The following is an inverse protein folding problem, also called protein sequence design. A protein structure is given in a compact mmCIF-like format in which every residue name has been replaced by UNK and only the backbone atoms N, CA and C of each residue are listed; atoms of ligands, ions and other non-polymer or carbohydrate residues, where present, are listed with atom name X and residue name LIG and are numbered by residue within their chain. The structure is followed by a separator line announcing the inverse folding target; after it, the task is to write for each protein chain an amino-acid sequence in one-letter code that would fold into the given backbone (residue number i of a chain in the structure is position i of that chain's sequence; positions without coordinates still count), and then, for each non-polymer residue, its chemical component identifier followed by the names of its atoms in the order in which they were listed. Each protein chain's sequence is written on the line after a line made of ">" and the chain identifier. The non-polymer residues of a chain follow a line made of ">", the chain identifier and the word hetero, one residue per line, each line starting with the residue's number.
data_IF_710690713181
#
_entry.id   IF_710690713181
#
_cell.length_a   1.000
_cell.length_b   1.000
_cell.length_c   1.000
_cell.angle_alpha   90.00
_cell.angle_beta   90.00
_cell.angle_gamma   90.00
#
_symmetry.space_group_name_H-M   'P 1'
#
loop_
_entity.id
_entity.type
_entity.pdbx_description
1 polymer ?
#
# COMPACT_ATOMS: atom_id res chain seq x y z
N UNK A 1 15.32 -53.92 48.66
CA UNK A 1 15.37 -52.70 49.04
C UNK A 1 15.42 -51.23 48.62
N UNK A 2 14.27 -51.14 48.84
CA UNK A 2 14.07 -49.46 49.11
C UNK A 2 14.32 -48.12 48.26
N UNK A 3 13.42 -47.94 47.05
CA UNK A 3 12.40 -47.16 47.53
C UNK A 3 12.79 -45.97 47.83
N UNK A 4 12.46 -44.55 47.89
CA UNK A 4 12.73 -43.43 48.29
C UNK A 4 12.26 -42.30 47.35
N UNK A 5 10.49 -42.40 47.22
CA UNK A 5 10.21 -41.17 46.13
C UNK A 5 10.37 -39.69 46.82
N UNK A 6 10.87 -38.60 46.29
CA UNK A 6 10.94 -37.83 46.32
C UNK A 6 9.97 -36.56 45.24
N UNK A 7 8.77 -36.36 45.47
CA UNK A 7 7.81 -35.48 44.84
C UNK A 7 8.62 -33.83 45.19
N UNK A 8 9.00 -33.12 43.81
CA UNK A 8 9.01 -32.13 43.41
C UNK A 8 7.47 -31.34 42.84
N UNK A 9 7.32 -30.36 43.43
CA UNK A 9 5.76 -29.94 43.22
C UNK A 9 6.46 -28.88 41.80
N UNK A 10 5.86 -28.91 41.08
CA UNK A 10 6.04 -28.13 39.54
C UNK A 10 4.78 -26.94 40.07
N UNK A 11 4.64 -25.49 40.42
CA UNK A 11 4.45 -24.30 40.30
C UNK A 11 4.44 -24.47 39.10
N UNK A 12 3.30 -24.94 37.91
CA UNK A 12 2.69 -24.06 36.62
C UNK A 12 2.55 -22.77 36.49
N UNK A 13 3.69 -21.53 35.90
CA UNK A 13 3.81 -20.64 35.01
C UNK A 13 2.83 -20.22 34.22
N UNK A 14 1.64 -20.24 34.35
CA UNK A 14 0.93 -20.05 33.18
C UNK A 14 1.27 -18.62 32.38
N UNK A 15 2.46 -19.14 31.22
CA UNK A 15 2.95 -17.67 30.57
C UNK A 15 1.37 -17.77 29.13
N UNK A 16 1.22 -16.83 29.84
CA UNK A 16 -0.27 -16.08 28.81
C UNK A 16 0.99 -15.81 27.87
N UNK A 17 1.02 -16.79 26.79
CA UNK A 17 1.94 -16.06 25.59
C UNK A 17 0.34 -14.64 24.94
N UNK A 18 0.33 -13.55 25.34
CA UNK A 18 -0.78 -12.55 24.57
C UNK A 18 0.08 -12.76 22.81
N UNK A 19 -0.56 -13.91 21.63
CA UNK A 19 -0.58 -13.76 20.59
C UNK A 19 -0.92 -12.00 19.97
N UNK A 20 -0.01 -11.50 20.38
CA UNK A 20 -0.09 -10.06 19.44
C UNK A 20 -0.52 -10.08 18.17
N UNK A 21 -1.69 -10.38 17.75
CA UNK A 21 -2.26 -10.13 16.09
C UNK A 21 -1.21 -9.03 15.89
N UNK A 22 -0.08 -9.48 14.92
CA UNK A 22 1.01 -8.81 14.15
C UNK A 22 -0.03 -8.20 13.19
N UNK A 23 -0.61 -6.92 13.48
CA UNK A 23 -2.07 -6.35 12.06
C UNK A 23 -0.93 -5.74 10.88
N UNK A 24 -0.79 -6.74 9.79
CA UNK A 24 0.18 -5.64 8.97
C UNK A 24 -0.76 -4.78 8.14
N UNK A 25 0.00 -3.48 8.62
CA UNK A 25 -0.79 -2.28 8.04
C UNK A 25 -0.55 -1.02 9.16
N UNK A 26 -0.90 0.21 8.91
CA UNK A 26 -0.52 1.03 9.74
C UNK A 26 -0.94 1.19 10.86
N UNK A 27 -0.98 1.54 11.94
CA UNK A 27 -1.13 1.45 13.26
C UNK A 27 -2.21 2.60 13.12
N UNK A 28 -3.39 3.19 13.54
CA UNK A 28 -4.22 3.83 13.75
C UNK A 28 -4.47 4.82 15.19
N UNK A 29 -3.84 6.27 15.10
CA UNK A 29 -3.60 6.97 15.88
C UNK A 29 -4.21 7.40 17.30
N UNK A 30 -5.54 6.66 17.69
CA UNK A 30 -6.01 6.13 18.33
C UNK A 30 -5.58 5.46 19.48
N UNK A 31 -4.54 4.08 18.76
CA UNK A 31 -3.89 3.19 19.68
C UNK A 31 -2.97 4.03 20.88
N UNK A 32 -2.80 5.27 21.00
CA UNK A 32 -1.44 6.08 21.86
C UNK A 32 -2.76 6.45 22.66
N UNK A 33 -4.21 6.59 22.83
CA UNK A 33 -4.51 6.75 24.09
C UNK A 33 -4.06 5.31 25.17
N UNK A 34 -4.06 4.39 24.87
CA UNK A 34 -3.25 3.51 25.35
C UNK A 34 -1.99 3.49 26.12
N UNK A 35 -1.47 4.73 25.38
CA UNK A 35 0.30 5.06 25.48
C UNK A 35 0.14 6.44 26.51
N UNK A 36 -1.50 6.78 27.04
CA UNK A 36 -1.25 7.82 27.97
C UNK A 36 -1.36 9.15 27.15
N UNK A 37 -1.65 9.28 26.10
CA UNK A 37 -1.81 10.23 25.14
C UNK A 37 -3.24 10.35 25.51
N UNK A 38 -3.73 12.26 25.47
CA UNK A 38 -4.98 12.50 25.78
C UNK A 38 -5.83 12.26 24.16
N UNK A 39 -7.57 11.97 24.57
CA UNK A 39 -7.66 11.72 23.59
C UNK A 39 -8.51 13.37 22.39
N UNK A 40 -7.61 14.67 23.31
CA UNK A 40 -8.09 15.68 22.71
C UNK A 40 -6.87 15.92 22.13
N UNK A 41 -5.58 15.75 22.42
CA UNK A 41 -4.57 15.68 21.84
C UNK A 41 -4.20 14.89 20.69
N UNK A 42 -5.20 13.22 20.24
CA UNK A 42 -4.88 12.95 19.06
C UNK A 42 -6.08 13.39 18.03
N UNK A 43 -7.52 13.82 18.52
CA UNK A 43 -7.94 14.78 17.74
C UNK A 43 -7.23 15.75 17.31
N UNK A 44 -6.55 16.72 17.34
CA UNK A 44 -6.06 17.78 17.33
C UNK A 44 -4.87 17.31 15.88
N UNK A 45 -3.63 16.05 16.22
CA UNK A 45 -3.49 15.44 15.49
C UNK A 45 -3.80 15.07 14.32
N UNK A 46 -5.37 14.17 14.30
CA UNK A 46 -6.29 13.60 13.29
C UNK A 46 -6.40 14.75 12.60
N UNK A 47 -6.79 16.50 12.92
CA UNK A 47 -7.27 17.14 12.29
C UNK A 47 -6.54 17.81 11.38
N UNK A 48 -4.89 17.74 12.24
CA UNK A 48 -3.73 18.07 11.23
C UNK A 48 -3.40 16.93 10.16
N UNK A 49 -4.29 15.80 9.78
CA UNK A 49 -3.63 15.12 9.08
C UNK A 49 -2.36 13.81 9.52
N UNK A 50 -2.57 13.43 11.11
CA UNK A 50 -1.75 12.89 11.45
C UNK A 50 -2.35 11.77 11.97
N UNK A 51 -3.02 10.65 10.68
CA UNK A 51 -4.28 9.24 11.09
C UNK A 51 -3.97 8.28 11.92
N UNK A 52 -2.58 8.52 11.53
CA UNK A 52 -1.64 6.55 12.25
C UNK A 52 -0.46 7.23 12.75
N UNK A 53 0.08 5.94 13.42
CA UNK A 53 1.27 6.16 14.45
C UNK A 53 2.14 6.26 13.80
N UNK A 54 2.70 5.92 12.64
CA UNK A 54 3.98 5.93 11.74
C UNK A 54 3.94 7.31 11.21
N UNK A 55 2.97 7.75 10.73
CA UNK A 55 2.81 9.02 10.57
C UNK A 55 3.10 10.31 11.21
N UNK A 56 3.14 9.79 12.72
CA UNK A 56 3.53 10.69 13.65
C UNK A 56 4.80 10.98 14.04
N UNK A 57 4.94 9.11 14.52
CA UNK A 57 6.93 8.60 14.43
C UNK A 57 7.52 9.09 13.65
N UNK A 58 7.30 9.41 12.01
CA UNK A 58 8.45 9.57 11.53
C UNK A 58 8.23 11.10 11.32
N UNK A 59 7.35 11.77 11.64
CA UNK A 59 6.96 13.54 11.84
C UNK A 59 8.19 14.46 12.21
N UNK A 60 8.92 15.23 11.67
CA UNK A 60 9.41 16.07 12.43
C UNK A 60 9.00 16.96 13.51
N UNK A 61 9.58 17.16 14.55
CA UNK A 61 9.08 17.81 15.56
C UNK A 61 8.91 19.25 15.11
N UNK A 62 8.94 19.91 14.52
CA UNK A 62 8.87 20.48 14.49
C UNK A 62 7.09 21.15 13.32
N UNK A 63 7.03 20.05 12.39
CA UNK A 63 5.26 19.78 12.00
C UNK A 63 4.38 19.69 13.20
N UNK A 64 4.97 19.36 14.06
CA UNK A 64 4.19 18.98 15.04
C UNK A 64 3.45 20.17 16.23
N UNK A 65 4.78 21.21 16.49
CA UNK A 65 4.73 22.04 16.92
C UNK A 65 3.66 23.62 16.37
N UNK A 66 3.90 22.66 14.93
CA UNK A 66 2.77 23.90 14.03
C UNK A 66 1.07 23.48 14.62
N UNK A 67 0.99 22.81 15.42
CA UNK A 67 -0.23 22.24 15.79
C UNK A 67 -1.11 22.79 16.35
N UNK A 68 -1.76 23.79 16.59
CA UNK A 68 -2.79 24.31 17.85
C UNK A 68 -2.74 23.58 18.60
N UNK A 69 -2.24 24.15 19.78
CA UNK A 69 -2.91 23.63 21.23
C UNK A 69 -1.52 22.00 21.42
N UNK A 70 -0.62 22.16 20.31
CA UNK A 70 0.19 20.50 20.83
C UNK A 70 1.89 21.81 21.50
N UNK A 71 2.12 21.75 22.25
CA UNK A 71 2.79 22.42 23.62
C UNK A 71 4.14 21.51 23.15
N UNK A 72 5.66 21.92 23.52
CA UNK A 72 6.52 21.40 23.11
C UNK A 72 6.74 19.96 23.61
N UNK A 73 6.69 20.17 25.61
CA UNK A 73 6.01 19.06 25.80
C UNK A 73 5.31 17.28 25.56
N UNK A 74 4.09 18.67 24.86
CA UNK A 74 3.04 17.35 24.58
C UNK A 74 3.88 16.63 22.93
N UNK A 75 4.61 17.63 22.42
CA UNK A 75 5.45 17.12 21.17
C UNK A 75 5.98 15.86 21.31
N UNK A 76 6.86 16.23 22.34
CA UNK A 76 7.95 15.13 22.60
C UNK A 76 7.30 13.78 23.41
N UNK A 77 6.51 13.96 24.36
CA UNK A 77 5.91 12.93 24.91
C UNK A 77 5.17 12.35 23.77
N UNK A 78 4.36 12.72 22.50
CA UNK A 78 3.69 12.13 21.73
C UNK A 78 4.43 11.07 21.15
N UNK A 79 5.73 11.98 20.20
CA UNK A 79 7.05 11.07 19.85
C UNK A 79 7.36 10.18 20.14
N UNK A 80 7.85 10.47 21.44
CA UNK A 80 8.63 9.06 22.60
C UNK A 80 7.32 7.62 22.52
N UNK A 81 6.36 8.06 22.70
CA UNK A 81 5.07 7.40 22.98
C UNK A 81 5.08 6.09 21.09
N UNK A 82 5.14 7.03 20.52
CA UNK A 82 5.01 6.81 19.07
C UNK A 82 5.81 5.65 18.46
N UNK A 83 6.95 6.06 19.50
CA UNK A 83 8.93 5.78 18.63
C UNK A 83 9.01 4.20 19.34
N UNK A 84 7.93 4.06 20.50
CA UNK A 84 7.92 2.75 20.98
C UNK A 84 7.06 1.75 20.44
N UNK A 85 6.11 2.29 19.60
CA UNK A 85 5.56 1.73 18.88
C UNK A 85 6.17 1.39 17.00
N UNK A 86 6.42 2.27 16.82
CA UNK A 86 6.68 2.14 15.52
C UNK A 86 8.64 2.11 15.63
N UNK A 87 9.16 1.07 15.04
CA UNK A 87 10.73 0.58 15.13
C UNK A 87 11.61 1.36 14.41
N UNK A 88 12.30 2.20 14.74
CA UNK A 88 13.21 3.13 14.18
C UNK A 88 14.56 3.00 14.46
N UNK A 89 14.85 2.26 14.77
CA UNK A 89 16.18 1.88 15.35
C UNK A 89 17.11 0.93 13.73
N UNK A 90 18.01 0.25 14.24
CA UNK A 90 18.78 -0.67 13.48
C UNK A 90 17.96 -1.61 13.06
N UNK A 91 17.75 -2.68 12.17
CA UNK A 91 17.13 -3.71 12.11
C UNK A 91 18.24 -4.80 11.54
N UNK A 92 18.41 -5.77 11.14
CA UNK A 92 19.19 -7.04 10.68
C UNK A 92 19.12 -6.79 9.52
N UNK A 93 20.12 -7.45 8.34
CA UNK A 93 19.14 -7.71 7.09
C UNK A 93 18.72 -8.93 6.94
N UNK A 94 18.57 -9.98 7.81
CA UNK A 94 17.90 -11.02 8.12
C UNK A 94 16.57 -10.44 8.77
N UNK A 95 16.26 -9.56 9.54
CA UNK A 95 15.12 -9.85 9.94
C UNK A 95 14.26 -8.55 8.88
N UNK A 96 14.88 -7.77 8.22
CA UNK A 96 14.26 -7.10 7.28
C UNK A 96 14.35 -8.05 5.91
N UNK A 97 14.70 -9.12 5.53
CA UNK A 97 14.36 -9.87 4.44
C UNK A 97 13.12 -11.05 4.62
N UNK A 98 13.35 -11.10 6.16
CA UNK A 98 12.27 -11.97 6.40
C UNK A 98 11.05 -10.85 6.33
N UNK A 99 10.38 -9.76 6.79
CA UNK A 99 9.68 -8.82 6.64
C UNK A 99 9.54 -8.51 5.01
N UNK A 100 10.29 -8.44 4.41
CA UNK A 100 10.15 -8.25 2.55
C UNK A 100 9.75 -9.56 1.99
N UNK A 101 9.60 -10.91 2.43
CA UNK A 101 8.75 -12.27 2.60
C UNK A 101 7.31 -11.96 2.39
N UNK A 102 7.22 -11.23 3.33
CA UNK A 102 5.66 -11.02 3.66
C UNK A 102 4.80 -10.25 2.64
N UNK A 103 5.61 -9.44 1.83
CA UNK A 103 5.09 -7.93 0.92
C UNK A 103 4.76 -9.10 -0.42
N UNK A 104 3.04 -8.48 -0.27
CA UNK A 104 2.43 -9.24 -1.77
C UNK A 104 2.46 -8.71 -2.99
N UNK A 105 2.59 -9.42 -3.84
CA UNK A 105 2.91 -8.89 -5.19
C UNK A 105 1.19 -8.81 -6.20
N UNK A 106 1.29 -8.02 -6.74
CA UNK A 106 -0.32 -7.59 -7.09
C UNK A 106 -0.30 -8.30 -8.62
N UNK A 107 -0.52 -9.35 -9.51
CA UNK A 107 -1.28 -9.42 -10.86
C UNK A 107 -1.11 -7.89 -11.44
N UNK A 108 -0.40 -7.98 -12.28
CA UNK A 108 -0.51 -6.98 -13.70
C UNK A 108 -1.92 -7.26 -14.86
N UNK A 109 -1.96 -8.51 -14.88
CA UNK A 109 -2.95 -9.24 -14.90
C UNK A 109 -2.31 -9.94 -17.09
N UNK A 110 -1.32 -9.68 -16.83
CA UNK A 110 -0.23 -10.34 -17.79
C UNK A 110 0.94 -10.98 -17.39
N UNK A 111 0.91 -12.41 -17.37
CA UNK A 111 2.22 -13.17 -17.34
C UNK A 111 3.31 -12.59 -17.70
N UNK A 112 3.70 -12.12 -18.82
CA UNK A 112 4.70 -11.79 -19.27
C UNK A 112 5.37 -10.07 -18.24
N UNK A 113 4.45 -9.50 -17.96
CA UNK A 113 4.67 -8.47 -17.34
C UNK A 113 4.89 -8.75 -15.61
N UNK A 114 4.08 -9.53 -15.01
CA UNK A 114 4.42 -10.47 -13.68
C UNK A 114 5.53 -10.92 -13.49
N UNK A 115 6.25 -11.46 -14.33
CA UNK A 115 7.73 -11.97 -14.63
C UNK A 115 8.69 -10.64 -15.14
N UNK A 116 8.20 -9.73 -15.76
CA UNK A 116 9.17 -9.08 -15.63
C UNK A 116 9.34 -8.10 -14.28
N UNK A 117 8.37 -8.56 -13.83
CA UNK A 117 8.29 -7.62 -11.92
C UNK A 117 8.75 -8.27 -10.89
N UNK A 118 8.70 -9.48 -11.91
CA UNK A 118 9.28 -10.84 -10.38
C UNK A 118 8.28 -11.32 -9.87
N UNK A 119 7.13 -11.26 -10.31
CA UNK A 119 5.58 -11.81 -10.06
C UNK A 119 4.38 -10.68 -9.92
N UNK A 120 4.67 -9.23 -10.19
CA UNK A 120 3.36 -8.34 -10.35
C UNK A 120 4.45 -7.12 -9.47
N UNK A 121 3.26 -5.97 -9.04
CA UNK A 121 3.25 -4.83 -8.93
C UNK A 121 3.27 -5.26 -6.89
N UNK A 122 4.62 -4.87 -6.44
CA UNK A 122 4.58 -4.70 -5.28
C UNK A 122 3.96 -3.63 -4.27
N UNK A 123 3.33 -4.73 -3.21
CA UNK A 123 2.66 -3.74 -2.11
C UNK A 123 3.76 -2.86 -1.37
N UNK A 124 3.46 -1.83 -0.65
CA UNK A 124 4.22 -1.43 0.61
C UNK A 124 4.83 -0.37 -0.03
N UNK A 125 5.03 -0.68 -1.04
CA UNK A 125 6.46 0.39 -2.14
C UNK A 125 5.56 0.96 -3.03
N UNK A 126 6.00 2.25 -3.37
CA UNK A 126 5.62 3.32 -4.81
C UNK A 126 6.32 2.79 -5.87
N UNK A 127 5.26 2.19 -7.03
CA UNK A 127 5.62 1.93 -8.13
C UNK A 127 5.32 3.29 -9.22
N UNK A 128 6.17 4.05 -9.56
CA UNK A 128 5.63 4.97 -10.90
C UNK A 128 5.58 4.35 -12.29
N UNK A 129 4.37 4.81 -12.75
CA UNK A 129 4.40 4.18 -14.62
C UNK A 129 4.34 5.64 -15.42
N UNK A 130 5.18 5.63 -16.40
CA UNK A 130 4.98 6.90 -17.10
C UNK A 130 5.33 6.20 -18.43
N UNK A 131 5.03 7.42 -18.91
CA UNK A 131 4.80 6.72 -20.95
C UNK A 131 4.11 7.85 -21.76
N UNK A 132 4.07 8.09 -23.18
CA UNK A 132 3.47 8.80 -23.59
C UNK A 132 1.79 8.62 -23.96
N UNK A 133 1.24 9.35 -24.47
CA UNK A 133 -0.11 9.23 -24.46
C UNK A 133 -0.63 8.01 -25.38
N UNK A 134 -1.59 7.17 -24.73
CA UNK A 134 -1.88 6.04 -25.27
C UNK A 134 -1.30 4.83 -25.03
N UNK A 135 -0.15 4.74 -23.94
CA UNK A 135 0.91 3.70 -23.91
C UNK A 135 0.12 2.50 -22.86
N UNK A 136 -1.23 3.08 -21.93
CA UNK A 136 -2.13 1.89 -21.42
C UNK A 136 -1.93 1.96 -19.76
N UNK A 137 -1.08 3.08 -19.34
CA UNK A 137 -1.06 3.93 -17.39
C UNK A 137 -2.81 3.41 -16.87
N UNK A 138 -3.41 4.23 -17.61
CA UNK A 138 -4.54 3.77 -17.45
C UNK A 138 -5.54 2.50 -17.38
N UNK A 139 -5.70 2.35 -18.47
CA UNK A 139 -6.02 0.65 -18.67
C UNK A 139 -5.10 -0.60 -17.36
N UNK A 140 -3.55 -0.02 -17.00
CA UNK A 140 -3.61 -1.00 -15.91
C UNK A 140 -3.53 -0.49 -14.96
N UNK A 141 -3.71 0.86 -14.46
CA UNK A 141 -4.87 0.99 -13.20
C UNK A 141 -6.13 0.54 -13.15
N UNK A 142 -6.70 0.24 -13.81
CA UNK A 142 -8.48 -0.39 -13.96
C UNK A 142 -7.99 -1.63 -13.72
N UNK A 143 -7.32 -2.03 -14.40
CA UNK A 143 -6.70 -3.43 -14.25
C UNK A 143 -6.58 -4.31 -12.79
N UNK A 144 -5.42 -3.17 -12.31
CA UNK A 144 -4.96 -3.75 -11.07
C UNK A 144 -5.95 -2.92 -9.86
N UNK A 145 -6.88 -2.10 -10.12
CA UNK A 145 -8.09 -1.87 -9.07
C UNK A 145 -9.34 -3.27 -8.79
N UNK A 146 -8.76 -3.77 -9.93
CA UNK A 146 -9.62 -5.72 -9.72
C UNK A 146 -8.98 -6.09 -9.58
N UNK A 147 -7.67 -6.42 -9.83
CA UNK A 147 -6.86 -7.53 -9.40
C UNK A 147 -6.12 -7.79 -7.98
N UNK A 148 -6.00 -6.47 -7.63
CA UNK A 148 -6.13 -6.43 -5.49
C UNK A 148 -7.20 -6.49 -4.78
N UNK A 149 -7.99 -7.02 -5.29
CA UNK A 149 -9.38 -7.62 -4.54
C UNK A 149 -9.26 -8.98 -5.43
N UNK A 150 -8.94 -9.72 -5.62
CA UNK A 150 -8.64 -11.04 -6.06
C UNK A 150 -7.63 -12.13 -4.94
N UNK A 151 -8.05 -13.14 -4.68
CA UNK A 151 -7.34 -13.90 -3.78
C UNK A 151 -6.04 -14.04 -3.85
N UNK A 152 -5.19 -14.17 -2.81
CA UNK A 152 -3.51 -14.30 -3.13
C UNK A 152 -3.28 -15.25 -4.27
N UNK A 153 -3.83 -16.31 -3.58
CA UNK A 153 -3.98 -17.93 -4.53
C UNK A 153 -3.81 -17.12 -6.20
N UNK A 154 -4.46 -16.22 -6.80
CA UNK A 154 -4.36 -16.16 -8.10
C UNK A 154 -3.52 -14.41 -8.06
N UNK A 155 -2.87 -14.28 -7.40
CA UNK A 155 -1.73 -13.01 -7.28
C UNK A 155 -2.50 -11.73 -6.77
N UNK A 156 -3.73 -11.91 -6.27
CA UNK A 156 -4.40 -10.77 -5.83
C UNK A 156 -3.94 -9.99 -4.39
N UNK A 157 -4.66 -9.61 -3.58
CA UNK A 157 -4.24 -8.75 -2.11
C UNK A 157 -5.73 -9.12 -1.20
N UNK A 158 -6.60 -9.50 -1.94
CA UNK A 158 -8.09 -9.34 -0.66
C UNK A 158 -8.31 -8.35 -0.56
N UNK A 159 -8.17 -7.09 -1.09
CA UNK A 159 -8.31 -5.89 -0.44
C UNK A 159 -8.87 -5.36 -1.41
N UNK A 160 -9.39 -3.57 -0.66
CA UNK A 160 -9.82 -2.61 -1.37
C UNK A 160 -8.82 -2.00 -2.17
N UNK A 161 -9.25 -0.85 -2.94
CA UNK A 161 -8.99 -0.21 -3.92
C UNK A 161 -9.14 1.10 -3.67
N UNK A 162 -8.01 2.43 -3.34
CA UNK A 162 -8.42 3.76 -3.36
C UNK A 162 -7.77 4.18 -4.55
N UNK A 163 -8.72 4.85 -5.46
CA UNK A 163 -8.41 5.39 -7.03
C UNK A 163 -8.46 6.77 -6.89
N UNK A 164 -6.94 7.40 -7.06
CA UNK A 164 -7.34 8.98 -6.69
C UNK A 164 -6.74 9.53 -8.43
N UNK A 165 -8.27 10.45 -9.29
CA UNK A 165 -7.77 10.69 -10.32
C UNK A 165 -8.03 11.84 -10.68
N UNK A 166 -7.07 12.92 -11.16
CA UNK A 166 -6.43 13.93 -11.76
C UNK A 166 -7.26 14.65 -12.97
N UNK A 167 -7.21 13.70 -14.22
CA UNK A 167 -7.39 13.50 -15.14
C UNK A 167 -9.05 13.98 -15.71
N UNK A 168 -9.75 12.81 -14.57
CA UNK A 168 -10.85 12.14 -14.72
C UNK A 168 -11.73 11.15 -15.99
N UNK A 169 -10.54 10.85 -15.92
CA UNK A 169 -10.22 9.29 -17.00
C UNK A 169 -10.69 7.98 -16.02
N UNK A 170 -11.23 8.02 -15.36
CA UNK A 170 -11.82 6.52 -14.64
C UNK A 170 -13.00 6.59 -15.19
N UNK A 171 -13.22 4.90 -15.83
CA UNK A 171 -14.39 4.27 -16.04
C UNK A 171 -14.26 2.89 -15.53
N UNK A 172 -15.85 2.79 -14.29
CA UNK A 172 -16.36 2.06 -13.90
C UNK A 172 -16.61 0.98 -14.58
N UNK A 173 -17.26 1.20 -15.91
CA UNK A 173 -17.47 -0.17 -17.28
C UNK A 173 -16.53 -1.01 -16.92
N UNK A 174 -15.03 -0.37 -17.05
CA UNK A 174 -13.60 -1.13 -17.33
C UNK A 174 -14.08 -1.99 -16.07
N UNK A 175 -14.03 -1.76 -14.84
CA UNK A 175 -13.85 -2.51 -13.86
C UNK A 175 -14.87 -3.87 -14.23
N UNK A 176 -15.67 -3.61 -14.39
CA UNK A 176 -16.91 -4.17 -14.92
C UNK A 176 -16.52 -5.57 -15.67
N UNK A 177 -16.19 -5.13 -17.21
CA UNK A 177 -15.53 -6.05 -17.62
C UNK A 177 -14.21 -7.21 -17.60
N UNK A 178 -13.21 -6.49 -16.80
CA UNK A 178 -12.02 -6.96 -16.03
C UNK A 178 -12.46 -7.98 -15.31
N UNK A 179 -13.50 -7.50 -14.17
CA UNK A 179 -13.90 -8.61 -13.53
C UNK A 179 -15.02 -9.85 -13.52
N UNK A 180 -15.55 -9.65 -14.66
CA UNK A 180 -16.10 -10.75 -15.86
C UNK A 180 -15.18 -11.79 -15.94
N UNK A 181 -13.59 -11.48 -16.62
CA UNK A 181 -12.23 -12.60 -16.72
C UNK A 181 -12.22 -13.14 -16.04
N UNK A 182 -11.82 -12.19 -14.52
CA UNK A 182 -11.81 -13.11 -12.86
C UNK A 182 -12.98 -13.78 -12.40
N UNK A 183 -13.96 -13.94 -12.81
CA UNK A 183 -15.30 -14.64 -12.12
C UNK A 183 -15.79 -13.97 -10.76
N UNK A 184 -15.63 -12.28 -10.48
CA UNK A 184 -15.74 -11.61 -9.64
C UNK A 184 -17.28 -11.23 -10.00
N UNK A 185 -17.75 -11.09 -8.56
CA UNK A 185 -19.03 -10.13 -8.89
C UNK A 185 -18.97 -8.57 -9.15
N UNK A 186 -19.26 -7.89 -10.12
CA UNK A 186 -18.96 -6.87 -10.64
C UNK A 186 -19.59 -5.59 -9.44
N UNK A 187 -20.71 -5.82 -9.06
CA UNK A 187 -21.10 -5.23 -8.02
C UNK A 187 -20.39 -4.76 -6.98
N UNK A 188 -19.67 -5.88 -6.13
CA UNK A 188 -18.81 -6.27 -5.14
C UNK A 188 -17.64 -5.64 -5.53
N UNK A 189 -17.31 -5.98 -6.64
CA UNK A 189 -15.92 -5.30 -7.20
C UNK A 189 -16.20 -3.36 -7.24
N UNK A 190 -17.26 -3.16 -7.32
CA UNK A 190 -17.21 -1.44 -8.05
C UNK A 190 -17.37 -1.00 -6.91
N UNK A 191 -18.06 -2.13 -5.57
CA UNK A 191 -18.27 -1.37 -3.65
C UNK A 191 -16.69 -1.66 -3.00
N UNK A 192 -16.28 -2.24 -3.84
CA UNK A 192 -14.47 -1.67 -2.71
C UNK A 192 -13.86 -1.18 -3.56
N UNK A 193 -14.20 -0.48 -4.63
CA UNK A 193 -13.01 0.87 -5.11
C UNK A 193 -13.64 2.15 -5.03
N UNK A 194 -12.81 2.33 -3.84
CA UNK A 194 -12.88 3.86 -3.62
C UNK A 194 -12.46 4.63 -4.63
N UNK A 195 -13.45 5.62 -5.02
CA UNK A 195 -12.61 6.96 -6.37
C UNK A 195 -13.12 8.34 -5.47
N UNK A 196 -11.87 9.32 -5.82
CA UNK A 196 -12.22 10.53 -5.53
C UNK A 196 -11.47 11.22 -6.62
N UNK A 197 -12.21 12.49 -6.88
CA UNK A 197 -11.41 13.19 -7.64
C UNK A 197 -10.72 14.58 -7.81
N UNK A 198 -9.27 14.38 -8.17
CA UNK A 198 -8.54 15.46 -7.15
C UNK A 198 -9.02 16.55 -8.48
N UNK A 199 -8.74 18.12 -7.77
CA UNK A 199 -9.52 19.08 -8.75
C UNK A 199 -7.98 20.21 -8.72
N UNK A 200 -6.72 19.90 -7.72
CA UNK A 200 -5.80 21.16 -7.96
C UNK A 200 -4.70 20.01 -6.66
N UNK A 201 -4.03 20.55 -6.64
CA UNK A 201 -2.38 19.92 -5.80
C UNK A 201 -2.87 19.61 -4.48
N UNK A 202 -3.26 21.03 -3.92
CA UNK A 202 -3.93 21.16 -2.56
C UNK A 202 -5.17 20.26 -2.09
N UNK A 203 -5.84 19.66 -3.00
CA UNK A 203 -7.14 18.94 -3.02
C UNK A 203 -6.52 17.39 -3.00
N UNK A 204 -5.84 17.51 -3.45
CA UNK A 204 -5.07 15.87 -4.22
C UNK A 204 -3.97 15.60 -2.42
N UNK A 205 -3.68 16.34 -1.90
CA UNK A 205 -2.81 16.42 -0.92
C UNK A 205 -3.55 15.68 0.47
N UNK A 206 -5.01 16.90 0.11
CA UNK A 206 -5.48 16.83 1.52
C UNK A 206 -6.70 15.09 0.84
N UNK A 207 -6.72 14.57 -0.21
CA UNK A 207 -7.11 13.25 -0.34
C UNK A 207 -6.22 12.14 0.13
N UNK A 208 -4.90 12.48 -0.24
CA UNK A 208 -4.00 11.59 0.22
C UNK A 208 -3.97 11.27 1.50
N UNK A 209 -4.16 12.38 3.08
CA UNK A 209 -4.53 12.17 4.22
C UNK A 209 -5.70 11.48 4.58
N UNK A 210 -6.96 11.82 4.00
CA UNK A 210 -7.57 10.81 4.03
C UNK A 210 -7.58 9.52 3.85
N UNK A 211 -6.55 8.97 2.31
CA UNK A 211 -6.89 7.64 2.23
C UNK A 211 -5.90 7.21 3.00
N UNK A 212 -4.60 7.98 3.89
CA UNK A 212 -3.74 7.33 4.54
C UNK A 212 -5.17 6.66 5.99
N UNK A 213 -5.53 7.39 6.34
CA UNK A 213 -6.44 7.32 7.45
C UNK A 213 -7.52 5.89 6.77
N UNK A 214 -8.24 6.01 5.72
CA UNK A 214 -9.28 5.20 5.36
C UNK A 214 -8.47 3.59 5.28
N UNK A 215 -6.75 3.51 4.88
CA UNK A 215 -6.01 2.42 4.79
C UNK A 215 -6.10 1.76 6.43
N UNK A 216 -6.00 2.61 7.44
CA UNK A 216 -5.70 2.17 8.78
C UNK A 216 -6.87 1.71 9.35
N UNK A 217 -8.33 2.01 8.53
CA UNK A 217 -9.25 2.12 9.36
C UNK A 217 -10.14 0.37 8.63
N UNK A 218 -9.49 0.48 7.16
CA UNK A 218 -10.02 -1.00 6.14
C UNK A 218 -8.86 -1.44 5.47
N UNK A 219 -9.42 -2.43 5.14
CA UNK A 219 -8.30 -3.65 4.81
C UNK A 219 -8.14 -3.14 3.14
N UNK A 220 -7.60 -1.92 2.92
CA UNK A 220 -7.28 -1.07 1.50
C UNK A 220 -5.88 -1.85 1.39
N UNK A 221 -5.41 -2.28 -0.02
CA UNK A 221 -4.67 -2.97 0.00
C UNK A 221 -3.43 -2.43 -0.96
N UNK A 222 -4.51 -1.57 -1.73
CA UNK A 222 -3.74 -0.21 -2.86
C UNK A 222 -4.44 0.96 -2.70
N UNK A 223 -3.22 1.70 -2.83
CA UNK A 223 -4.07 3.29 -3.38
C UNK A 223 -3.37 3.49 -4.84
N UNK A 224 -4.39 3.18 -5.93
CA UNK A 224 -3.77 4.05 -6.96
C UNK A 224 -3.88 4.85 -7.31
N UNK A 225 -2.96 5.99 -7.62
CA UNK A 225 -2.76 7.45 -7.87
C UNK A 225 -2.37 7.44 -9.58
N UNK A 226 -3.78 7.82 -10.24
CA UNK A 226 -3.53 8.02 -11.56
C UNK A 226 -3.29 9.73 -11.53
N UNK A 227 -2.21 10.02 -11.23
CA UNK A 227 -1.72 11.45 -11.69
C UNK A 227 -0.61 11.68 -13.26
N UNK A 228 -1.21 12.66 -13.64
CA UNK A 228 -0.40 13.14 -14.71
C UNK A 228 1.39 13.77 -13.70
N UNK A 229 2.10 13.50 -14.10
CA UNK A 229 2.94 14.17 -13.19
C UNK A 229 4.14 14.48 -14.80
N UNK A 230 4.68 15.93 -15.21
CA UNK A 230 5.37 16.31 -15.89
C UNK A 230 6.56 15.24 -15.81
N UNK A 231 7.10 14.85 -17.01
CA UNK A 231 8.09 14.23 -17.15
C UNK A 231 9.52 14.84 -16.52
N UNK A 232 10.74 14.40 -15.62
CA UNK A 232 11.52 14.63 -14.94
C UNK A 232 11.17 15.00 -13.43
N UNK A 233 10.19 14.71 -12.51
CA UNK A 233 9.89 14.78 -11.72
C UNK A 233 10.67 13.47 -11.09
N UNK A 234 11.57 13.97 -9.77
CA UNK A 234 12.47 12.94 -9.02
C UNK A 234 11.83 12.26 -7.98
N UNK A 235 10.74 11.55 -8.01
CA UNK A 235 9.97 10.97 -7.14
C UNK A 235 11.17 9.61 -6.61
N UNK A 236 10.75 9.73 -5.40
CA UNK A 236 11.50 8.98 -4.30
C UNK A 236 10.38 7.02 -4.52
N UNK A 237 10.36 6.97 -6.12
CA UNK A 237 9.48 5.49 -5.87
C UNK A 237 10.81 4.85 -6.03
N UNK A 238 9.87 3.92 -5.26
CA UNK A 238 10.94 2.54 -5.47
C UNK A 238 11.14 1.92 -6.65
N UNK A 239 10.17 1.47 -7.88
CA UNK A 239 10.09 1.22 -9.14
C UNK A 239 9.30 2.59 -10.03
N UNK A 240 10.13 2.04 -11.18
CA UNK A 240 10.21 3.03 -12.34
C UNK A 240 9.64 2.35 -13.77
N UNK A 241 8.51 2.43 -14.19
CA UNK A 241 7.83 1.50 -15.84
C UNK A 241 8.03 2.54 -16.55
N UNK A 242 8.57 2.42 -17.51
CA UNK A 242 8.52 3.18 -18.65
C UNK A 242 7.28 2.35 -19.97
N UNK A 243 6.48 2.45 -20.26
CA UNK A 243 5.44 2.06 -20.90
C UNK A 243 5.91 3.23 -22.51
N UNK A 244 5.33 2.27 -23.65
CA UNK A 244 6.02 2.76 -24.92
C UNK A 244 4.64 1.98 -25.47
N UNK A 245 4.02 2.55 -27.00
CA UNK A 245 3.41 1.69 -27.89
C UNK A 245 4.42 0.64 -28.52
N UNK A 246 3.83 -0.76 -28.80
CA UNK A 246 4.04 -1.42 -29.45
C UNK A 246 4.25 -1.36 -30.98
N UNK A 247 4.06 -2.36 -31.96
CA UNK A 247 3.08 -3.12 -32.99
C UNK A 247 1.45 -3.04 -33.02
N UNK A 248 0.46 -2.51 -33.68
CA UNK A 248 -0.73 -2.93 -33.75
C UNK A 248 -0.84 -2.42 -31.92
N UNK A 249 -1.74 -3.24 -31.36
CA UNK A 249 -2.25 -2.70 -30.38
C UNK A 249 -1.82 -3.77 -28.97
N UNK A 250 -0.30 -3.93 -29.44
CA UNK A 250 0.84 -4.37 -28.13
C UNK A 250 1.10 -3.42 -27.80
N UNK A 251 1.91 -3.38 -26.16
CA UNK A 251 2.36 -2.02 -25.54
C UNK A 251 3.67 -3.11 -25.43
N UNK A 252 4.62 -1.94 -24.74
CA UNK A 252 6.15 -2.63 -23.95
C UNK A 252 6.67 -1.59 -23.26
N UNK A 253 6.59 -2.61 -21.78
CA UNK A 253 7.02 -2.04 -20.98
C UNK A 253 8.41 -2.25 -19.95
N UNK A 254 9.15 -1.49 -20.04
CA UNK A 254 10.55 -1.54 -19.66
C UNK A 254 10.70 -1.08 -18.22
N UNK A 255 11.76 -1.79 -17.53
CA UNK A 255 12.23 -1.34 -16.27
C UNK A 255 12.62 -0.40 -16.69
N UNK A 256 12.65 0.94 -15.86
CA UNK A 256 13.40 2.02 -16.19
C UNK A 256 14.23 2.22 -15.25
N UNK A 257 13.98 2.23 -13.63
CA UNK A 257 14.98 1.88 -12.53
C UNK A 257 14.34 1.45 -11.22
N UNK A 258 15.07 0.46 -10.99
CA UNK A 258 14.17 -0.65 -9.77
C UNK A 258 15.66 -0.78 -8.81
N UNK A 259 15.55 -1.08 -7.75
CA UNK A 259 16.23 -1.38 -6.83
C UNK A 259 16.79 -2.97 -7.10
N UNK A 260 15.95 -3.79 -7.34
CA UNK A 260 16.30 -4.97 -7.47
C UNK A 260 15.94 -5.74 -8.47
N UNK A 261 15.32 -5.19 -9.20
CA UNK A 261 15.20 -5.63 -10.75
C UNK A 261 16.10 -4.97 -12.11
N UNK A 262 16.64 -6.23 -12.29
CA UNK A 262 17.38 -5.85 -13.75
C UNK A 262 16.63 -5.18 -14.91
N UNK A 263 17.53 -4.31 -15.56
CA UNK A 263 16.51 -3.75 -16.78
C UNK A 263 16.67 -4.30 -17.81
N UNK A 264 15.33 -4.81 -18.14
CA UNK A 264 14.31 -5.79 -19.20
C UNK A 264 13.65 -5.18 -19.42
N UNK A 265 13.02 -5.93 -20.58
CA UNK A 265 11.32 -5.19 -21.32
C UNK A 265 10.51 -6.58 -21.36
N UNK A 266 9.24 -6.19 -21.70
CA UNK A 266 8.08 -6.92 -21.79
C UNK A 266 6.95 -6.85 -22.35
N UNK A 267 6.43 -7.39 -23.26
CA UNK A 267 5.10 -7.05 -23.82
C UNK A 267 4.04 -7.65 -23.58
N UNK A 268 2.67 -6.65 -23.73
CA UNK A 268 1.81 -7.16 -23.35
C UNK A 268 0.57 -6.42 -24.52
N UNK A 269 -0.99 -6.66 -23.60
CA UNK A 269 -1.82 -5.73 -24.98
C UNK A 269 -2.43 -5.65 -23.97
N UNK A 270 -3.72 -4.35 -24.44
CA UNK A 270 -5.03 -4.55 -23.97
C UNK A 270 -5.73 -4.61 -24.49
N UNK A 271 -7.03 -5.21 -23.77
CA UNK A 271 -8.07 -6.02 -24.24
C UNK A 271 -9.40 -5.34 -23.65
N UNK A 272 -10.53 -6.03 -24.15
CA UNK A 272 -11.97 -5.22 -23.66
C UNK A 272 -11.37 -5.62 -22.02
N UNK A 273 -11.39 -7.20 -21.88
CA UNK A 273 -11.54 -7.54 -20.35
C UNK A 273 -9.77 -7.15 -19.33
N UNK A 274 -9.44 -5.89 -19.88
CA UNK A 274 -8.35 -5.31 -19.04
C UNK A 274 -6.83 -5.85 -19.96
N UNK A 275 -5.83 -6.09 -19.28
CA UNK A 275 -4.96 -5.95 -19.66
C UNK A 275 -4.33 -7.30 -19.27
N UNK A 276 -3.51 -8.06 -20.54
CA UNK A 276 -2.95 -9.40 -20.97
C UNK A 276 -2.04 -9.59 -21.52
N UNK A 277 -1.69 -10.38 -22.07
CA UNK A 277 -0.36 -11.43 -22.79
C UNK A 277 -0.73 -10.80 -24.16
N UNK A 278 0.75 -10.67 -24.75
CA UNK A 278 0.64 -10.57 -26.55
C UNK A 278 -0.06 -11.77 -26.86
N UNK A 279 -0.66 -11.88 -28.01
CA UNK A 279 -1.60 -12.68 -28.73
C UNK A 279 -0.87 -12.67 -29.87
N UNK A 280 0.56 -12.24 -30.18
CA UNK A 280 1.42 -12.77 -31.18
C UNK A 280 2.22 -13.59 -31.18
#
# INVERSE_FOLDING_TARGET
>A
MSAQQERASSSGAQQQTQQEDEQCGPVLIARLEQHGISASDIKKLEEAGYCTVEAVAFAPKKSLLAIKGISEAKADKVMAEAGKLVPMGFTTATEFHQKRSEIIQLTTGSKELDKLLGGGIETGSITEIFGEFRTGKTQLCHTLAVTCQLPLEMGGGEGKCLYVDTEGTFRPERLLATSERYGLNGADVLDNVAYARAYNSDHQSQLLVQAAAMMAEASYKSVIQAVTVPAGCNCNCTCRLYLRKGRGETRICKIYDSPCLPEAEAIFGIYADGIGDSKD
#
